data_IF_030594871643
#
_entry.id   IF_030594871643
#
_cell.length_a   1.000
_cell.length_b   1.000
_cell.length_c   1.000
_cell.angle_alpha   90.00
_cell.angle_beta   90.00
_cell.angle_gamma   90.00
#
_symmetry.space_group_name_H-M   'P 1'
#
loop_
_entity.id
_entity.type
_entity.pdbx_description
1 polymer ?
#
# COMPACT_ATOMS: atom_id res chain seq x y z
N UNK A 1 -11.15 -8.29 26.77
CA UNK A 1 -10.33 -9.57 27.12
C UNK A 1 -9.74 -9.69 25.95
N UNK A 2 -7.57 -9.13 26.65
CA UNK A 2 -6.68 -9.68 25.58
C UNK A 2 -6.32 -10.96 26.50
N UNK A 3 -6.37 -12.15 26.39
CA UNK A 3 -6.17 -13.16 26.98
C UNK A 3 -4.71 -13.50 26.88
N UNK A 4 -3.64 -13.19 26.85
CA UNK A 4 -2.20 -13.43 26.35
C UNK A 4 -1.37 -12.20 26.32
N UNK A 5 -0.66 -12.37 27.54
CA UNK A 5 0.64 -11.56 27.81
C UNK A 5 1.75 -11.66 26.85
N UNK A 6 1.60 -10.92 25.49
CA UNK A 6 2.38 -10.99 24.63
C UNK A 6 3.52 -9.93 24.96
N UNK A 7 4.46 -10.83 24.67
CA UNK A 7 6.02 -9.73 24.58
C UNK A 7 6.16 -9.42 23.16
N UNK A 8 6.20 -8.49 22.24
CA UNK A 8 5.99 -7.80 21.04
C UNK A 8 7.52 -6.49 21.22
N UNK A 9 8.65 -7.31 19.88
CA UNK A 9 9.38 -6.52 19.41
C UNK A 9 9.36 -6.04 18.41
N UNK A 10 10.07 -4.93 18.06
CA UNK A 10 9.89 -4.55 16.64
C UNK A 10 11.80 -4.16 15.86
N UNK A 11 12.12 -5.04 15.26
CA UNK A 11 13.51 -4.41 14.33
C UNK A 11 12.87 -3.94 13.46
N UNK A 12 13.79 -2.23 14.02
CA UNK A 12 13.82 -1.75 12.59
C UNK A 12 15.27 -1.08 11.94
N UNK A 13 15.60 -1.09 11.06
CA UNK A 13 17.07 -0.81 10.65
C UNK A 13 17.22 0.85 10.06
N UNK A 14 16.02 1.92 10.08
CA UNK A 14 15.85 3.03 10.46
C UNK A 14 14.76 3.66 10.92
N UNK A 15 15.17 3.84 11.98
CA UNK A 15 13.93 4.62 13.07
C UNK A 15 13.31 5.98 12.63
N UNK A 16 13.97 6.57 11.69
CA UNK A 16 13.88 7.58 10.94
C UNK A 16 12.72 7.65 9.73
N UNK A 17 12.54 6.32 9.66
CA UNK A 17 11.99 5.82 8.41
C UNK A 17 11.97 6.54 7.03
N UNK A 18 12.83 7.44 7.02
CA UNK A 18 13.00 8.64 5.53
C UNK A 18 13.33 7.67 4.35
N UNK A 19 13.42 6.57 4.44
CA UNK A 19 13.35 5.40 3.16
C UNK A 19 12.51 4.40 3.19
N UNK A 20 11.26 4.33 3.90
CA UNK A 20 10.35 3.82 4.28
C UNK A 20 9.33 3.76 3.34
N UNK A 21 8.83 2.41 2.35
CA UNK A 21 7.67 2.61 1.32
C UNK A 21 6.32 3.52 2.06
N UNK A 22 6.31 3.17 3.71
CA UNK A 22 5.10 4.02 4.06
C UNK A 22 5.29 5.90 4.11
N UNK A 23 6.11 6.14 4.37
CA UNK A 23 6.55 7.54 4.46
C UNK A 23 6.71 8.11 2.93
N UNK A 24 7.12 7.17 2.03
CA UNK A 24 7.13 7.92 0.81
C UNK A 24 5.94 7.44 -0.09
N UNK A 25 5.05 7.22 0.34
CA UNK A 25 3.41 6.87 -0.16
C UNK A 25 2.74 8.13 0.11
N UNK A 26 2.25 8.07 -1.18
CA UNK A 26 1.14 9.31 -1.45
C UNK A 26 -0.22 9.10 -0.42
N UNK A 27 -0.98 8.01 0.10
CA UNK A 27 -1.61 7.50 1.29
C UNK A 27 -2.98 7.87 0.64
N UNK A 28 -3.00 6.99 -0.77
CA UNK A 28 -4.75 7.10 -0.93
C UNK A 28 -5.05 5.66 -0.32
N UNK A 29 -6.32 5.63 -0.22
CA UNK A 29 -7.19 4.69 -0.12
C UNK A 29 -8.73 4.81 -0.66
N UNK A 30 -9.17 3.56 -1.54
CA UNK A 30 -9.81 3.32 -2.40
C UNK A 30 -10.25 1.75 -1.94
N UNK A 31 -11.76 1.75 -2.52
CA UNK A 31 -12.61 0.32 -2.69
C UNK A 31 -12.66 -0.22 -4.05
N UNK A 32 -11.89 0.91 -4.96
CA UNK A 32 -12.06 0.09 -6.23
C UNK A 32 -10.99 -0.92 -6.74
N UNK A 33 -11.42 -2.27 -6.39
CA UNK A 33 -10.52 -3.39 -6.43
C UNK A 33 -11.55 -4.68 -7.17
N UNK A 34 -10.94 -5.53 -7.64
CA UNK A 34 -11.85 -6.92 -8.22
C UNK A 34 -12.21 -8.12 -7.15
N UNK A 35 -10.61 -8.05 -6.26
CA UNK A 35 -10.90 -9.26 -5.61
C UNK A 35 -11.26 -8.44 -4.22
N UNK A 36 -12.52 -9.62 -3.76
CA UNK A 36 -12.94 -9.41 -2.52
C UNK A 36 -12.13 -9.34 -0.93
N UNK A 37 -11.49 -9.81 -0.64
CA UNK A 37 -10.28 -9.38 0.10
C UNK A 37 -9.54 -8.12 0.29
N UNK A 38 -9.20 -7.68 -1.24
CA UNK A 38 -8.99 -6.20 -1.14
C UNK A 38 -9.73 -5.22 -0.65
N UNK A 39 -10.99 -4.88 -1.41
CA UNK A 39 -12.19 -4.42 -1.17
C UNK A 39 -12.67 -4.46 0.04
N UNK A 40 -12.59 -5.54 1.15
CA UNK A 40 -12.88 -5.40 2.40
C UNK A 40 -11.87 -5.35 3.29
N UNK A 41 -10.53 -4.99 2.88
CA UNK A 41 -9.12 -5.11 3.64
C UNK A 41 -9.12 -3.17 3.64
N UNK A 42 -9.88 -2.28 2.48
CA UNK A 42 -9.83 -1.27 2.60
C UNK A 42 -10.54 -0.88 2.77
N UNK A 43 -12.23 -1.45 3.16
CA UNK A 43 -13.44 -1.10 4.39
C UNK A 43 -13.22 -1.02 5.07
N UNK A 44 -12.38 -2.23 5.59
CA UNK A 44 -11.95 -1.73 7.27
C UNK A 44 -11.35 -0.85 7.56
N UNK A 45 -10.12 -0.80 6.80
CA UNK A 45 -8.98 0.38 7.22
C UNK A 45 -9.88 1.79 6.90
N UNK A 46 -10.57 1.95 6.31
CA UNK A 46 -11.71 3.13 5.91
C UNK A 46 -12.51 3.43 7.57
N UNK A 47 -13.00 2.76 7.95
CA UNK A 47 -13.29 1.90 9.11
C UNK A 47 -12.54 2.32 10.15
N UNK A 48 -11.11 1.73 10.18
CA UNK A 48 -10.37 1.79 11.12
C UNK A 48 -9.76 3.84 11.29
N UNK A 49 -9.63 4.32 10.27
CA UNK A 49 -8.98 5.79 10.32
C UNK A 49 -10.24 6.70 10.57
N UNK A 50 -11.69 6.51 10.16
CA UNK A 50 -13.01 7.18 10.78
C UNK A 50 -13.30 6.60 12.14
N UNK A 51 -12.71 5.72 12.94
CA UNK A 51 -12.57 5.61 14.53
C UNK A 51 -10.89 5.45 15.10
N UNK A 52 -10.39 6.49 14.38
CA UNK A 52 -8.65 6.49 14.74
C UNK A 52 -8.19 7.00 16.22
N UNK A 53 -9.40 7.55 17.19
CA UNK A 53 -9.34 7.29 18.52
C UNK A 53 -9.11 5.99 18.98
N UNK A 54 -9.49 5.02 18.81
CA UNK A 54 -9.06 3.77 19.24
C UNK A 54 -7.66 3.73 19.62
N UNK A 55 -6.65 4.75 19.24
CA UNK A 55 -5.14 4.73 18.95
C UNK A 55 -4.64 5.67 19.70
N UNK A 56 -6.01 6.41 20.75
CA UNK A 56 -5.25 7.60 21.97
C UNK A 56 -4.67 6.91 22.78
N UNK A 57 -4.05 7.52 23.53
CA UNK A 57 -3.02 7.12 24.78
C UNK A 57 -3.50 8.19 25.82
N UNK A 58 -3.33 7.67 27.26
CA UNK A 58 -3.69 9.06 28.07
C UNK A 58 -2.89 10.24 28.27
N UNK A 59 -3.06 11.02 28.83
CA UNK A 59 -2.36 12.04 28.66
C UNK A 59 -1.92 12.99 27.22
N UNK A 60 -2.15 12.05 26.11
CA UNK A 60 -1.95 12.76 24.97
C UNK A 60 -3.05 13.27 23.95
N UNK A 61 -2.55 14.65 23.19
CA UNK A 61 -3.79 14.77 21.97
C UNK A 61 -4.27 13.69 21.53
N UNK A 62 -5.65 13.72 21.17
CA UNK A 62 -6.30 12.21 20.06
C UNK A 62 -5.06 12.51 18.65
N UNK A 63 -5.09 11.08 18.53
CA UNK A 63 -4.27 10.86 17.10
C UNK A 63 -5.23 11.33 16.27
N UNK A 64 -4.24 12.27 14.70
CA UNK A 64 -4.92 13.21 13.47
C UNK A 64 -4.12 12.17 12.72
N UNK A 65 -4.87 11.75 11.98
CA UNK A 65 -4.23 10.99 10.54
C UNK A 65 -4.36 11.65 8.92
N UNK A 66 -4.69 13.17 9.08
CA UNK A 66 -5.31 13.93 8.06
C UNK A 66 -5.73 13.37 7.57
N UNK A 67 -7.40 12.57 7.36
CA UNK A 67 -8.02 11.23 6.76
C UNK A 67 -8.72 12.36 6.03
N UNK A 68 -8.79 12.88 4.95
CA UNK A 68 -9.37 13.12 3.42
C UNK A 68 -10.50 12.76 2.81
N UNK A 69 -11.67 12.43 2.91
CA UNK A 69 -12.48 11.71 2.26
C UNK A 69 -12.79 11.94 1.04
N UNK A 70 -11.80 12.93 0.19
CA UNK A 70 -12.26 13.08 -0.78
C UNK A 70 -12.81 12.63 -2.24
N UNK A 71 -13.43 11.43 -1.72
CA UNK A 71 -13.05 10.25 -2.60
C UNK A 71 -12.16 9.77 -3.99
N UNK A 72 -12.36 8.66 -4.81
CA UNK A 72 -12.00 8.47 -5.85
C UNK A 72 -12.34 7.90 -7.58
N UNK A 73 -11.93 8.91 -8.18
CA UNK A 73 -12.01 8.94 -9.74
C UNK A 73 -11.88 8.18 -10.93
N UNK A 74 -11.73 7.00 -11.01
CA UNK A 74 -11.39 6.26 -12.06
C UNK A 74 -12.18 6.28 -13.43
N UNK A 75 -11.47 6.71 -14.07
CA UNK A 75 -11.83 6.94 -15.83
C UNK A 75 -11.60 5.78 -16.45
N UNK A 76 -12.43 5.76 -17.75
CA UNK A 76 -12.45 4.90 -18.70
C UNK A 76 -12.61 5.18 -20.26
N UNK A 77 -11.82 4.83 -21.35
CA UNK A 77 -12.21 4.80 -22.35
C UNK A 77 -13.90 3.62 -22.91
N UNK A 78 -13.96 3.60 -24.60
CA UNK A 78 -14.30 2.49 -24.77
C UNK A 78 -13.76 1.15 -24.78
N UNK A 79 -12.44 0.99 -24.41
CA UNK A 79 -12.04 -0.55 -24.29
C UNK A 79 -11.90 -0.99 -23.18
N UNK A 80 -12.03 0.37 -22.02
CA UNK A 80 -11.88 0.04 -20.54
C UNK A 80 -13.62 -0.49 -20.12
N UNK A 81 -14.57 0.39 -20.27
CA UNK A 81 -15.29 0.88 -19.99
C UNK A 81 -16.23 -0.78 -19.48
N UNK A 82 -16.31 -1.66 -20.57
CA UNK A 82 -17.15 -3.50 -19.85
C UNK A 82 -16.31 -3.72 -18.87
N UNK A 83 -14.82 -3.80 -18.51
CA UNK A 83 -14.28 -4.41 -17.27
C UNK A 83 -14.31 -3.23 -16.42
N UNK A 84 -14.16 -1.70 -16.24
CA UNK A 84 -14.99 -0.81 -15.53
C UNK A 84 -16.34 -1.20 -14.81
N UNK A 85 -17.32 -1.66 -16.07
CA UNK A 85 -18.70 -1.90 -15.38
C UNK A 85 -18.71 -3.35 -14.32
N UNK A 86 -17.63 -4.08 -14.78
CA UNK A 86 -17.79 -5.65 -14.31
C UNK A 86 -16.85 -5.14 -12.58
N UNK A 87 -15.91 -4.24 -13.18
CA UNK A 87 -15.17 -4.37 -11.60
C UNK A 87 -16.17 -3.45 -10.34
N UNK A 88 -17.50 -2.46 -11.35
CA UNK A 88 -17.97 -1.51 -10.29
C UNK A 88 -19.35 -2.38 -9.81
N UNK A 89 -19.70 -3.95 -10.08
CA UNK A 89 -20.75 -4.38 -9.75
C UNK A 89 -20.08 -5.59 -8.64
N UNK A 90 -18.66 -5.69 -9.26
CA UNK A 90 -18.31 -6.43 -7.92
C UNK A 90 -18.09 -5.73 -6.56
N UNK A 91 -17.75 -4.61 -6.83
CA UNK A 91 -17.40 -3.68 -5.88
C UNK A 91 -18.19 -3.02 -4.86
N UNK A 92 -19.71 -3.02 -6.17
CA UNK A 92 -21.00 -2.86 -4.76
C UNK A 92 -21.63 -4.34 -4.32
N UNK A 93 -21.36 -5.38 -5.07
CA UNK A 93 -21.44 -6.70 -4.33
C UNK A 93 -21.05 -6.60 -2.72
N UNK A 94 -19.48 -6.21 -3.00
CA UNK A 94 -18.79 -6.41 -1.69
C UNK A 94 -18.90 -5.01 -0.76
N UNK A 95 -19.83 -3.78 -1.00
CA UNK A 95 -20.58 -2.53 -0.42
C UNK A 95 -19.51 -1.88 -0.52
N UNK A 96 -18.90 -1.37 -1.45
CA UNK A 96 -18.50 -0.15 -1.25
C UNK A 96 -19.45 0.71 -2.32
N UNK A 97 -19.52 2.09 -1.68
CA UNK A 97 -20.33 3.31 -1.88
C UNK A 97 -19.76 3.97 -3.43
N UNK A 98 -20.14 3.33 -3.80
CA UNK A 98 -19.69 4.07 -5.61
C UNK A 98 -20.99 4.31 -6.73
N UNK A 99 -20.88 5.68 -7.56
CA UNK A 99 -21.65 5.94 -8.46
C UNK A 99 -20.63 5.97 -10.09
N UNK A 100 -21.87 5.59 -10.45
CA UNK A 100 -21.91 5.25 -12.36
C UNK A 100 -22.15 6.43 -12.92
N UNK A 101 -20.80 7.31 -13.51
CA UNK A 101 -21.28 8.53 -14.37
C UNK A 101 -21.40 7.86 -16.01
N UNK A 102 -21.84 8.76 -16.93
CA UNK A 102 -22.04 8.67 -17.96
C UNK A 102 -20.80 9.83 -18.25
N UNK A 103 -20.10 10.24 -19.64
CA UNK A 103 -19.91 11.25 -19.85
C UNK A 103 -20.42 12.74 -19.36
N UNK A 104 -21.54 12.60 -19.65
CA UNK A 104 -22.32 13.74 -19.43
C UNK A 104 -22.62 14.20 -18.01
N UNK A 105 -22.62 12.86 -17.25
CA UNK A 105 -22.84 13.43 -15.83
C UNK A 105 -21.23 13.49 -15.30
N UNK A 106 -20.23 13.02 -15.68
CA UNK A 106 -19.20 13.13 -15.40
C UNK A 106 -18.41 14.68 -15.59
N UNK A 107 -18.69 15.50 -16.75
CA UNK A 107 -18.84 16.97 -17.31
C UNK A 107 -19.30 17.61 -16.48
N UNK A 108 -20.87 17.34 -15.89
CA UNK A 108 -21.62 18.07 -14.89
C UNK A 108 -20.81 18.13 -13.69
N UNK A 109 -20.38 16.87 -13.10
CA UNK A 109 -20.05 16.73 -11.56
C UNK A 109 -18.89 17.37 -11.45
N UNK A 110 -17.73 16.92 -12.69
CA UNK A 110 -16.30 17.73 -12.40
C UNK A 110 -16.26 18.12 -13.60
N UNK A 111 -17.08 19.49 -13.62
CA UNK A 111 -16.82 20.65 -14.80
C UNK A 111 -15.16 20.52 -15.39
N UNK A 112 -14.16 21.01 -14.12
CA UNK A 112 -12.61 21.06 -14.87
C UNK A 112 -12.10 19.76 -15.50
N UNK A 113 -13.03 18.79 -15.93
CA UNK A 113 -12.39 17.42 -16.25
C UNK A 113 -12.86 17.95 -17.75
N UNK A 114 -12.09 17.98 -18.69
CA UNK A 114 -11.76 17.65 -19.89
C UNK A 114 -12.36 16.13 -20.11
N UNK A 115 -14.05 15.85 -20.81
CA UNK A 115 -14.05 14.39 -21.17
C UNK A 115 -13.78 14.01 -22.36
N UNK A 116 -13.06 14.54 -23.22
CA UNK A 116 -12.62 13.43 -24.99
C UNK A 116 -12.46 12.85 -24.31
N UNK A 117 -12.44 11.41 -24.83
CA UNK A 117 -11.43 10.67 -24.86
C UNK A 117 -12.25 9.13 -23.96
N UNK A 118 -13.30 9.81 -23.10
CA UNK A 118 -13.87 9.21 -21.60
C UNK A 118 -15.08 8.50 -22.09
N UNK A 119 -15.32 7.39 -22.08
CA UNK A 119 -16.96 7.01 -22.36
C UNK A 119 -17.74 6.81 -20.94
N UNK A 120 -17.00 6.70 -19.68
CA UNK A 120 -17.43 6.18 -18.70
C UNK A 120 -16.04 6.48 -17.65
N UNK A 121 -16.85 6.58 -16.20
CA UNK A 121 -16.15 6.83 -15.07
C UNK A 121 -16.89 6.41 -13.77
N UNK A 122 -16.22 5.39 -12.71
CA UNK A 122 -16.58 5.02 -11.84
C UNK A 122 -15.94 6.38 -10.09
N UNK A 123 -17.20 6.58 -9.43
CA UNK A 123 -16.65 7.72 -8.45
C UNK A 123 -17.07 6.76 -7.07
N UNK A 124 -16.04 6.99 -6.09
CA UNK A 124 -16.50 6.35 -5.01
C UNK A 124 -16.69 7.24 -3.90
N UNK A 125 -17.85 7.30 -3.21
CA UNK A 125 -18.28 8.58 -2.48
C UNK A 125 -18.40 8.90 -1.00
N UNK A 126 -17.71 7.34 -0.67
CA UNK A 126 -17.35 7.16 0.70
C UNK A 126 -16.20 6.34 1.22
N UNK A 127 -15.36 6.25 2.12
CA UNK A 127 -14.21 5.48 2.56
C UNK A 127 -13.28 6.03 1.91
N UNK A 128 -13.47 6.81 0.51
CA UNK A 128 -12.20 6.94 -0.57
C UNK A 128 -11.80 8.22 -0.31
N UNK A 129 -10.45 8.18 -0.74
CA UNK A 129 -9.59 9.51 -0.71
C UNK A 129 -7.89 9.26 -0.13
N UNK A 130 -7.50 10.20 0.93
CA UNK A 130 -6.39 9.93 1.38
C UNK A 130 -5.94 10.58 2.73
N UNK A 131 -4.88 9.78 3.27
CA UNK A 131 -4.59 9.84 4.41
C UNK A 131 -3.17 10.33 4.41
N UNK A 132 -2.38 11.01 5.99
CA UNK A 132 -1.33 11.27 5.92
C UNK A 132 -0.34 10.08 6.43
N UNK A 133 0.51 9.09 5.08
CA UNK A 133 0.74 7.65 5.77
C UNK A 133 2.07 7.37 7.27
N UNK A 134 2.27 8.76 7.50
CA UNK A 134 3.71 9.08 8.55
C UNK A 134 2.85 9.73 9.92
N UNK A 135 1.86 9.89 10.11
CA UNK A 135 0.73 10.07 11.13
C UNK A 135 0.14 8.92 11.55
N UNK A 136 -0.27 8.23 10.47
CA UNK A 136 -0.69 6.78 10.96
C UNK A 136 0.54 5.86 11.51
N UNK A 137 1.28 5.69 10.97
CA UNK A 137 2.59 4.99 11.28
C UNK A 137 3.29 5.59 12.71
N UNK A 138 3.01 6.85 12.74
CA UNK A 138 3.58 7.22 14.11
C UNK A 138 2.23 6.94 15.79
N UNK A 139 0.84 7.00 15.12
CA UNK A 139 0.03 6.65 15.42
C UNK A 139 -0.05 5.96 16.49
N UNK A 140 0.31 4.27 15.49
CA UNK A 140 0.33 2.85 15.67
C UNK A 140 1.60 2.75 16.37
N UNK A 141 2.59 3.18 16.11
CA UNK A 141 3.59 3.07 16.53
C UNK A 141 3.57 3.37 18.47
N UNK A 142 2.87 4.62 18.19
CA UNK A 142 3.15 5.42 19.81
C UNK A 142 2.32 4.51 20.73
N UNK A 143 1.11 3.64 20.05
CA UNK A 143 -0.01 3.19 20.91
C UNK A 143 0.75 1.78 21.06
N UNK A 144 1.19 1.12 19.98
CA UNK A 144 2.07 0.08 20.45
C UNK A 144 3.26 0.22 21.75
N UNK A 145 4.02 0.98 21.64
CA UNK A 145 4.54 1.54 22.51
C UNK A 145 3.84 1.56 24.17
N UNK A 146 2.89 2.22 24.06
CA UNK A 146 2.05 2.74 25.48
C UNK A 146 1.76 1.03 25.81
N UNK A 147 1.05 0.28 24.84
CA UNK A 147 0.50 -1.12 24.92
C UNK A 147 2.03 -2.13 25.56
N UNK A 148 3.54 -1.66 25.58
CA UNK A 148 4.24 -2.42 26.44
C UNK A 148 5.44 -3.29 25.18
N UNK A 149 5.10 -3.00 23.58
CA UNK A 149 5.47 -3.40 22.38
C UNK A 149 7.51 -2.49 22.51
N UNK A 150 8.49 -3.13 22.20
CA UNK A 150 9.40 -2.22 22.29
C UNK A 150 9.66 -2.44 20.47
N UNK A 151 10.42 -1.01 20.23
CA UNK A 151 11.17 -1.25 19.17
C UNK A 151 12.54 -0.80 18.79
N UNK A 152 13.16 -1.72 18.50
CA UNK A 152 14.87 -1.98 18.38
C UNK A 152 15.35 -1.71 17.23
N UNK A 153 16.19 -0.43 17.45
CA UNK A 153 17.33 0.03 16.22
C UNK A 153 18.10 -0.91 15.81
N UNK A 154 18.02 -2.37 14.82
CA UNK A 154 19.09 -2.97 14.33
C UNK A 154 18.50 -3.51 12.68
N UNK A 155 19.49 -4.43 12.46
CA UNK A 155 19.35 -4.72 11.42
C UNK A 155 19.33 -6.18 11.41
N UNK A 156 17.92 -6.84 11.20
CA UNK A 156 18.28 -8.48 10.67
C UNK A 156 19.65 -8.85 9.88
N UNK A 157 19.61 -9.82 10.46
CA UNK A 157 21.40 -10.07 8.86
C UNK A 157 21.05 -11.66 9.23
N UNK A 158 20.28 -12.52 9.96
CA UNK A 158 20.27 -13.74 9.95
C UNK A 158 18.78 -14.59 11.00
N UNK A 159 18.97 -16.10 10.31
CA UNK A 159 18.27 -16.42 11.43
C UNK A 159 18.96 -18.09 11.81
N UNK A 160 18.81 -18.41 12.98
CA UNK A 160 19.30 -19.81 13.20
C UNK A 160 18.04 -20.62 13.26
N UNK A 161 18.07 -21.69 11.78
CA UNK A 161 17.31 -22.52 11.94
C UNK A 161 18.29 -24.19 12.00
N UNK A 162 18.01 -24.86 13.42
CA UNK A 162 18.76 -26.44 13.01
C UNK A 162 18.43 -26.97 11.43
N UNK A 163 19.68 -26.61 10.76
CA UNK A 163 19.68 -27.44 9.75
C UNK A 163 19.65 -28.93 9.19
N UNK A 164 18.47 -29.85 10.74
CA UNK A 164 18.54 -31.10 10.58
C UNK A 164 16.75 -31.23 10.72
N UNK A 165 15.80 -30.71 9.92
CA UNK A 165 14.54 -30.48 9.85
C UNK A 165 13.74 -30.15 10.86
N UNK A 166 14.01 -29.08 12.24
CA UNK A 166 13.50 -28.59 12.53
C UNK A 166 12.91 -27.84 11.59
N UNK A 167 10.71 -27.32 12.08
CA UNK A 167 9.85 -26.75 11.42
C UNK A 167 9.97 -25.84 12.70
N UNK A 168 10.75 -25.15 13.36
CA UNK A 168 10.69 -23.83 13.56
C UNK A 168 12.25 -23.20 13.83
N UNK A 169 11.71 -21.94 13.61
CA UNK A 169 13.16 -20.41 13.69
C UNK A 169 13.52 -20.58 15.20
N UNK A 170 14.08 -20.90 15.80
CA UNK A 170 14.15 -20.44 17.45
C UNK A 170 14.73 -19.13 17.98
N UNK A 171 16.36 -18.20 16.55
CA UNK A 171 16.65 -17.25 16.98
C UNK A 171 16.68 -16.40 16.01
N UNK A 172 17.03 -15.18 16.13
CA UNK A 172 16.85 -13.91 14.87
C UNK A 172 18.31 -13.52 15.63
N UNK A 173 19.10 -13.30 14.64
CA UNK A 173 20.20 -12.45 14.21
C UNK A 173 19.96 -11.42 14.27
N UNK A 174 19.97 -10.21 14.96
CA UNK A 174 20.51 -9.07 14.84
C UNK A 174 21.62 -8.27 15.26
N UNK A 175 22.25 -7.44 13.90
CA UNK A 175 23.27 -6.48 13.92
C UNK A 175 22.87 -4.90 14.63
N UNK A 176 23.58 -4.76 15.41
CA UNK A 176 23.24 -3.08 16.55
C UNK A 176 23.80 -2.78 15.84
N UNK A 177 23.74 -1.33 16.17
CA UNK A 177 24.24 0.37 15.43
C UNK A 177 25.65 0.12 15.54
N UNK A 178 26.03 -0.47 16.46
CA UNK A 178 27.82 -0.40 16.63
C UNK A 178 28.37 -1.60 15.99
N UNK A 179 27.51 -2.14 15.57
CA UNK A 179 28.45 -3.41 14.48
C UNK A 179 28.60 -4.75 15.80
N UNK A 180 28.37 -4.39 16.68
CA UNK A 180 27.60 -5.86 17.34
C UNK A 180 26.45 -7.19 16.58
N UNK A 181 27.19 -7.95 16.72
CA UNK A 181 25.52 -9.04 16.49
C UNK A 181 25.51 -9.91 17.70
N UNK A 182 24.03 -10.26 17.90
CA UNK A 182 23.12 -10.78 18.94
C UNK A 182 22.12 -11.82 18.63
N UNK A 183 21.59 -12.74 19.16
CA UNK A 183 21.18 -13.76 19.07
C UNK A 183 19.87 -13.24 19.87
N UNK A 184 18.73 -13.07 19.29
CA UNK A 184 17.38 -12.93 20.00
C UNK A 184 16.28 -14.22 20.01
N UNK A 185 16.14 -14.93 21.11
CA UNK A 185 15.12 -15.97 20.83
C UNK A 185 13.68 -15.71 20.71
N UNK A 186 12.77 -15.93 19.86
CA UNK A 186 11.43 -15.43 19.63
C UNK A 186 10.62 -17.01 19.40
N UNK A 187 9.44 -16.97 19.89
CA UNK A 187 8.25 -17.64 20.04
C UNK A 187 7.47 -17.85 18.21
N UNK A 188 7.14 -16.49 17.82
CA UNK A 188 6.76 -16.48 16.37
C UNK A 188 7.26 -15.18 15.87
N UNK A 189 7.49 -15.25 14.74
CA UNK A 189 8.09 -13.97 13.87
C UNK A 189 7.41 -14.01 12.64
N UNK A 190 7.29 -12.08 12.40
CA UNK A 190 6.72 -11.56 11.45
C UNK A 190 7.15 -10.96 10.56
N UNK A 191 7.27 -11.36 9.21
CA UNK A 191 8.15 -11.06 8.16
C UNK A 191 7.35 -9.77 7.67
N UNK A 192 7.65 -8.61 8.14
CA UNK A 192 6.60 -7.18 7.74
C UNK A 192 8.00 -6.57 6.48
N UNK A 193 8.79 -6.92 6.16
CA UNK A 193 10.03 -5.81 5.65
C UNK A 193 10.02 -5.34 4.21
N UNK A 194 8.59 -5.22 3.50
CA UNK A 194 8.15 -4.78 2.40
C UNK A 194 9.17 -5.40 1.26
N UNK A 195 10.03 -4.12 0.26
CA UNK A 195 10.99 -4.82 -0.90
C UNK A 195 12.55 -5.32 -0.43
N UNK A 196 12.42 -5.63 1.02
CA UNK A 196 13.50 -6.03 1.69
C UNK A 196 13.30 -7.89 1.82
N UNK A 197 12.26 -8.05 1.75
CA UNK A 197 11.32 -9.22 2.17
C UNK A 197 12.60 -10.53 1.41
N UNK A 198 12.42 -10.59 0.17
CA UNK A 198 13.69 -11.13 -0.41
C UNK A 198 14.90 -11.58 0.21
N UNK A 199 15.47 -10.67 0.68
CA UNK A 199 16.39 -10.76 1.59
C UNK A 199 16.27 -11.80 2.57
N UNK A 200 15.05 -11.39 3.80
CA UNK A 200 14.78 -12.04 4.83
C UNK A 200 14.25 -13.99 4.41
N UNK A 201 13.78 -13.81 2.81
CA UNK A 201 13.72 -15.45 2.87
C UNK A 201 15.05 -16.14 2.50
N UNK A 202 15.80 -15.24 1.97
CA UNK A 202 17.28 -15.57 1.70
C UNK A 202 18.01 -16.09 3.16
N UNK A 203 17.50 -15.68 4.31
CA UNK A 203 17.93 -15.72 5.40
C UNK A 203 17.38 -17.66 6.05
N UNK A 204 16.42 -16.97 5.39
CA UNK A 204 15.61 -17.90 5.87
C UNK A 204 15.49 -19.60 5.23
N UNK A 205 16.54 -19.61 5.08
CA UNK A 205 17.01 -20.72 3.31
C UNK A 205 16.21 -21.18 2.30
N UNK A 206 15.41 -20.10 1.98
CA UNK A 206 14.28 -20.39 1.35
C UNK A 206 14.84 -20.73 -0.61
N UNK A 207 16.07 -20.26 -0.83
CA UNK A 207 16.94 -20.42 -2.10
C UNK A 207 17.40 -21.95 -2.42
N UNK A 208 17.49 -22.53 -0.89
CA UNK A 208 18.26 -23.97 -0.97
C UNK A 208 16.82 -24.49 -1.83
N UNK A 209 15.92 -24.38 -0.70
CA UNK A 209 14.63 -25.48 -1.22
C UNK A 209 13.96 -25.01 -2.67
N UNK A 210 14.34 -24.05 -3.38
CA UNK A 210 13.54 -23.61 -5.18
C UNK A 210 12.73 -23.03 -4.59
N UNK A 211 12.11 -22.15 -3.86
CA UNK A 211 11.28 -21.51 -3.64
C UNK A 211 11.39 -19.99 -4.08
N UNK A 212 10.88 -19.57 -5.60
CA UNK A 212 11.24 -18.71 -6.41
C UNK A 212 9.94 -17.49 -5.79
N UNK A 213 10.92 -16.46 -4.72
CA UNK A 213 10.36 -15.53 -4.34
C UNK A 213 10.10 -14.46 -4.89
N UNK A 214 8.92 -14.33 -5.21
CA UNK A 214 8.29 -13.32 -6.11
C UNK A 214 8.35 -12.07 -6.01
N UNK A 215 8.58 -11.16 -4.60
CA UNK A 215 9.00 -10.03 -4.25
C UNK A 215 10.01 -9.52 -4.76
N UNK A 216 10.12 -8.07 -5.33
CA UNK A 216 11.07 -7.35 -6.01
C UNK A 216 10.78 -5.52 -5.31
N UNK A 217 12.07 -5.08 -5.47
CA UNK A 217 11.64 -3.24 -5.53
C UNK A 217 11.34 -3.19 -6.78
N UNK A 218 10.20 -2.28 -6.71
CA UNK A 218 10.28 -1.60 -7.97
C UNK A 218 9.76 0.11 -7.36
N UNK A 219 10.68 0.87 -8.52
CA UNK A 219 11.45 2.35 -8.14
C UNK A 219 9.81 3.05 -9.17
N UNK A 220 9.04 4.10 -8.05
CA UNK A 220 7.84 4.70 -8.29
C UNK A 220 8.69 6.53 -8.01
N UNK A 221 7.76 6.85 -8.92
CA UNK A 221 8.12 8.62 -9.06
C UNK A 221 6.61 9.02 -8.71
N UNK A 222 7.09 10.25 -7.75
CA UNK A 222 6.16 11.10 -7.37
C UNK A 222 6.25 12.45 -7.20
N UNK A 223 5.72 13.10 -7.81
CA UNK A 223 5.60 14.43 -8.10
C UNK A 223 4.61 15.46 -7.46
N UNK A 224 5.37 16.90 -7.13
CA UNK A 224 4.40 17.62 -6.51
C UNK A 224 4.60 18.85 -7.48
N UNK A 225 3.14 19.43 -8.05
CA UNK A 225 2.93 20.65 -8.51
C UNK A 225 2.19 21.77 -7.85
N UNK A 226 2.52 22.72 -8.62
CA UNK A 226 0.98 23.74 -8.16
C UNK A 226 0.91 24.30 -9.31
N UNK A 227 -0.48 24.50 -9.51
CA UNK A 227 -1.44 25.10 -10.52
C UNK A 227 -1.92 26.44 -10.56
N UNK A 228 -1.75 27.49 -10.12
CA UNK A 228 -2.90 28.73 -9.58
C UNK A 228 -3.90 29.21 -10.57
N UNK A 229 -3.85 28.69 -11.38
CA UNK A 229 -5.05 28.83 -12.40
C UNK A 229 -6.33 28.34 -11.83
N UNK A 230 -5.98 26.71 -11.00
CA UNK A 230 -7.01 26.05 -10.52
C UNK A 230 -7.88 26.97 -9.42
N UNK A 231 -9.50 27.10 -9.89
CA UNK A 231 -10.48 26.99 -8.99
C UNK A 231 -10.53 26.07 -7.77
N UNK A 232 -9.98 26.36 -6.10
CA UNK A 232 -10.51 25.41 -5.06
C UNK A 232 -11.62 25.56 -5.13
N UNK A 233 -12.08 26.41 -5.04
CA UNK A 233 -14.16 26.03 -5.30
C UNK A 233 -14.59 24.72 -5.94
N UNK A 234 -13.84 24.26 -7.00
CA UNK A 234 -14.00 23.06 -7.38
C UNK A 234 -13.77 21.68 -6.80
N UNK A 235 -14.51 20.75 -6.55
CA UNK A 235 -14.39 19.39 -5.85
C UNK A 235 -13.66 18.60 -6.83
N UNK A 236 -12.01 18.35 -6.13
CA UNK A 236 -11.06 17.97 -6.95
C UNK A 236 -11.04 16.23 -6.13
N UNK A 237 -11.60 14.95 -6.89
CA UNK A 237 -11.63 13.87 -6.09
C UNK A 237 -9.83 12.74 -5.99
N UNK A 238 -9.14 12.05 -5.70
CA UNK A 238 -8.55 11.41 -5.68
C UNK A 238 -8.63 10.82 -7.48
N UNK A 239 -8.18 11.52 -8.68
CA UNK A 239 -8.31 10.99 -9.83
C UNK A 239 -7.03 10.03 -10.47
N UNK A 240 -8.13 8.93 -11.13
CA UNK A 240 -7.20 8.14 -11.56
C UNK A 240 -7.73 8.11 -13.64
N UNK A 241 -6.32 8.65 -14.14
CA UNK A 241 -6.96 8.79 -15.73
C UNK A 241 -6.91 7.22 -16.32
N UNK A 242 -7.80 7.17 -17.49
CA UNK A 242 -7.73 5.53 -18.12
C UNK A 242 -6.12 5.25 -18.31
N UNK A 243 -4.99 6.25 -18.34
CA UNK A 243 -3.68 5.84 -18.56
C UNK A 243 -3.00 4.71 -17.75
N UNK A 244 -3.17 4.99 -16.36
CA UNK A 244 -2.56 4.73 -15.35
C UNK A 244 -2.01 6.14 -14.33
N UNK A 245 -1.97 7.44 -14.75
CA UNK A 245 -1.53 8.31 -14.63
C UNK A 245 -2.55 9.25 -13.02
N UNK A 246 -2.01 9.51 -11.91
CA UNK A 246 -3.06 9.74 -10.50
C UNK A 246 -2.68 10.71 -10.72
N UNK A 247 -3.74 11.67 -9.73
CA UNK A 247 -3.62 13.10 -9.73
C UNK A 247 -4.48 13.40 -8.41
N UNK A 248 -4.03 13.97 -6.89
CA UNK A 248 -5.24 14.30 -5.97
C UNK A 248 -4.41 15.81 -5.80
N UNK A 249 -5.23 16.14 -5.16
CA UNK A 249 -4.76 17.64 -4.54
C UNK A 249 -4.59 17.44 -2.75
N UNK A 250 -3.15 17.99 -2.72
CA UNK A 250 -2.86 18.36 -1.46
C UNK A 250 -2.73 19.91 -0.88
N UNK A 251 -3.79 19.59 0.35
CA UNK A 251 -4.35 20.72 0.70
C UNK A 251 -4.94 21.92 -0.14
N UNK A 252 -4.78 23.41 0.05
CA UNK A 252 -5.10 24.16 -0.99
C UNK A 252 -4.19 24.99 -1.32
N UNK A 253 -4.45 25.62 -2.23
CA UNK A 253 -4.00 27.29 -2.83
C UNK A 253 -3.44 26.09 -4.14
N UNK A 254 -4.06 24.89 -4.91
CA UNK A 254 -3.55 24.66 -6.15
C UNK A 254 -2.23 23.59 -6.22
N UNK A 255 -2.52 23.17 -4.57
CA UNK A 255 -1.61 21.98 -4.54
C UNK A 255 -1.40 20.67 -4.82
N UNK A 256 -1.02 20.02 -5.31
CA UNK A 256 -1.63 18.76 -6.08
C UNK A 256 0.26 17.97 -6.22
N UNK A 257 -0.36 16.26 -6.04
CA UNK A 257 0.43 15.35 -5.99
C UNK A 257 -0.16 14.42 -7.25
N UNK A 258 1.04 13.99 -7.96
CA UNK A 258 0.74 13.13 -8.78
C UNK A 258 1.92 12.15 -9.20
N UNK A 259 1.41 10.80 -10.19
CA UNK A 259 2.46 9.69 -10.44
C UNK A 259 2.01 8.97 -11.44
N UNK A 260 3.04 8.03 -12.13
CA UNK A 260 1.98 6.76 -12.62
C UNK A 260 3.10 6.10 -12.69
N UNK A 261 2.63 4.67 -12.70
CA UNK A 261 3.40 3.44 -12.42
C UNK A 261 3.93 3.18 -14.01
N UNK A 262 4.95 2.88 -14.54
CA UNK A 262 5.62 2.09 -16.09
C UNK A 262 4.58 1.03 -16.63
N UNK A 263 4.00 1.08 -17.75
CA UNK A 263 3.27 0.31 -18.12
C UNK A 263 3.91 -1.24 -18.46
N UNK A 264 5.10 -0.72 -18.54
CA UNK A 264 5.94 -2.24 -19.45
C UNK A 264 6.95 -1.85 -18.41
N UNK A 265 7.62 -3.53 -18.46
CA UNK A 265 8.87 -3.84 -17.94
C UNK A 265 9.93 -3.32 -18.59
N UNK A 266 9.94 -2.65 -19.56
CA UNK A 266 11.18 -1.88 -20.33
C UNK A 266 11.68 -0.42 -19.94
N UNK A 267 10.18 -0.02 -19.45
CA UNK A 267 10.12 1.07 -18.67
C UNK A 267 10.06 1.48 -17.35
N UNK A 268 10.41 0.57 -16.76
CA UNK A 268 11.01 0.44 -15.10
C UNK A 268 12.36 0.87 -14.64
N UNK A 269 12.52 1.56 -14.44
CA UNK A 269 13.55 2.63 -13.32
C UNK A 269 14.42 1.78 -13.12
N UNK A 270 15.65 2.13 -13.10
CA UNK A 270 16.67 1.49 -12.24
C UNK A 270 16.46 1.32 -10.59
N UNK A 271 16.90 0.52 -10.41
CA UNK A 271 16.21 0.28 -8.77
C UNK A 271 17.88 0.46 -7.48
N UNK A 272 18.84 1.04 -8.22
CA UNK A 272 20.34 1.16 -7.39
C UNK A 272 20.12 2.40 -6.44
N UNK A 273 19.24 3.13 -6.66
CA UNK A 273 19.49 4.63 -5.84
C UNK A 273 17.80 5.06 -5.27
N UNK A 274 17.20 6.46 -5.09
CA UNK A 274 16.10 6.67 -5.08
C UNK A 274 15.65 8.27 -5.66
N UNK A 275 16.51 8.35 -7.00
CA UNK A 275 16.87 9.66 -7.84
C UNK A 275 15.71 9.75 -8.37
N UNK A 276 15.28 11.32 -8.90
CA UNK A 276 13.89 11.03 -9.28
C UNK A 276 14.56 11.93 -11.07
N UNK A 277 13.92 10.62 -12.17
CA UNK A 277 14.03 11.15 -13.20
C UNK A 277 13.11 12.09 -13.77
N UNK A 278 13.14 13.51 -13.71
CA UNK A 278 12.09 14.63 -14.14
C UNK A 278 11.72 14.42 -15.75
N UNK A 279 12.52 13.50 -16.33
CA UNK A 279 11.71 13.47 -17.72
C UNK A 279 10.91 12.78 -18.38
N UNK A 280 10.43 11.88 -16.98
CA UNK A 280 9.00 11.01 -17.08
C UNK A 280 8.28 11.85 -16.82
N UNK A 281 8.04 12.69 -15.92
CA UNK A 281 6.99 13.52 -16.41
C UNK A 281 6.69 14.40 -16.88
N UNK A 282 7.27 14.87 -17.72
CA UNK A 282 7.22 15.65 -18.71
C UNK A 282 6.82 14.79 -19.83
N UNK A 283 7.18 13.59 -20.12
CA UNK A 283 7.09 12.78 -21.37
C UNK A 283 5.51 12.04 -21.03
N UNK A 284 5.31 11.47 -19.98
CA UNK A 284 4.69 10.27 -19.45
C UNK A 284 3.55 10.56 -18.44
N UNK A 285 3.65 12.12 -18.02
CA UNK A 285 2.13 12.81 -17.16
C UNK A 285 1.79 13.75 -17.41
N UNK A 286 2.75 15.06 -18.11
CA UNK A 286 2.18 16.23 -17.79
C UNK A 286 1.07 16.08 -19.17
N UNK A 287 1.29 15.82 -20.20
CA UNK A 287 0.34 15.78 -21.45
C UNK A 287 -1.04 15.36 -21.19
N UNK A 288 -1.05 14.09 -19.99
CA UNK A 288 -2.03 13.48 -19.49
C UNK A 288 -3.02 14.54 -18.70
N UNK A 289 -2.36 15.17 -17.98
CA UNK A 289 -2.83 15.78 -16.87
C UNK A 289 -3.52 17.34 -17.62
N UNK A 290 -2.32 17.69 -18.29
CA UNK A 290 -2.66 18.62 -19.41
C UNK A 290 -4.43 19.01 -20.59
N UNK A 291 -4.20 17.83 -20.94
CA UNK A 291 -5.44 17.21 -21.68
C UNK A 291 -6.46 17.21 -20.42
N UNK A 292 -6.45 16.10 -19.63
CA UNK A 292 -7.29 15.63 -18.98
C UNK A 292 -7.85 17.04 -17.69
N UNK A 293 -7.42 18.22 -17.42
CA UNK A 293 -7.79 19.09 -16.97
C UNK A 293 -7.00 20.19 -17.02
N UNK A 294 -7.48 21.35 -18.54
CA UNK A 294 -6.93 22.15 -19.11
C UNK A 294 -5.93 23.61 -18.36
N UNK A 295 -6.48 23.43 -17.29
CA UNK A 295 -5.77 24.24 -16.57
C UNK A 295 -4.26 23.92 -16.09
N UNK A 296 -4.02 22.77 -15.94
CA UNK A 296 -2.88 22.04 -15.71
C UNK A 296 -1.83 22.33 -17.06
N UNK A 297 -2.02 22.68 -18.15
CA UNK A 297 -1.31 23.31 -19.05
C UNK A 297 -0.22 24.19 -18.69
N UNK A 298 -0.38 24.84 -17.28
CA UNK A 298 0.27 25.67 -16.96
C UNK A 298 0.95 25.51 -15.61
N UNK A 299 0.46 24.03 -15.02
CA UNK A 299 1.59 23.57 -13.70
C UNK A 299 2.94 23.98 -13.74
N UNK A 300 3.62 24.26 -12.85
CA UNK A 300 4.73 24.24 -12.12
C UNK A 300 4.82 22.83 -11.26
N UNK A 301 6.09 22.11 -11.62
CA UNK A 301 7.09 21.19 -10.54
C UNK A 301 7.32 22.21 -9.55
N UNK A 302 7.14 21.50 -8.06
CA UNK A 302 8.22 22.44 -6.95
C UNK A 302 8.51 21.50 -6.22
N UNK A 303 8.10 20.01 -6.23
CA UNK A 303 9.43 18.66 -5.67
C UNK A 303 9.04 17.60 -6.52
N UNK A 304 10.12 16.50 -6.00
CA UNK A 304 9.51 15.45 -6.31
C UNK A 304 10.34 14.67 -5.33
N UNK A 305 10.07 12.96 -5.47
CA UNK A 305 10.84 12.53 -4.65
C UNK A 305 10.26 10.49 -5.58
N UNK A 306 11.47 9.80 -5.02
CA UNK A 306 11.10 7.65 -5.69
C UNK A 306 11.11 7.11 -4.43
N UNK A 307 9.82 6.28 -4.34
CA UNK A 307 10.20 5.21 -3.52
C UNK A 307 9.97 3.84 -3.82
N UNK A 308 9.90 2.90 -3.23
CA UNK A 308 9.85 1.19 -3.58
C UNK A 308 8.58 0.83 -3.48
N UNK A 309 7.76 0.31 -4.45
CA UNK A 309 6.70 -0.89 -4.37
C UNK A 309 7.94 -2.30 -4.10
N UNK A 310 7.26 -2.73 -2.67
CA UNK A 310 7.47 -4.43 -2.78
C UNK A 310 6.56 -5.08 -3.76
N UNK A 311 6.79 -4.99 -5.08
CA UNK A 311 6.42 -5.57 -6.01
C UNK A 311 6.42 -6.86 -6.04
N UNK A 312 5.18 -7.64 -5.92
CA UNK A 312 4.77 -9.38 -6.41
C UNK A 312 4.83 -9.55 -7.81
N UNK A 313 5.92 -9.94 -8.61
CA UNK A 313 5.53 -9.94 -10.27
C UNK A 313 5.19 -11.46 -10.62
N UNK A 314 4.37 -12.16 -9.47
CA UNK A 314 3.50 -13.29 -10.11
C UNK A 314 2.47 -12.84 -10.07
N UNK A 315 1.38 -11.71 -9.01
CA UNK A 315 0.13 -11.45 -9.71
C UNK A 315 -0.27 -10.04 -8.61
N UNK A 316 0.79 -9.37 -8.48
CA UNK A 316 0.46 -8.32 -7.80
C UNK A 316 0.08 -8.07 -6.40
N UNK A 317 -0.60 -9.30 -5.76
CA UNK A 317 -0.86 -9.21 -4.59
C UNK A 317 -0.12 -9.91 -3.54
N UNK A 318 -0.37 -9.17 -2.08
CA UNK A 318 0.61 -9.77 -1.01
C UNK A 318 0.73 -11.14 -0.36
N UNK A 319 1.80 -11.36 -0.13
CA UNK A 319 1.76 -13.11 0.74
C UNK A 319 1.49 -12.49 1.99
N UNK A 320 0.44 -13.16 2.61
CA UNK A 320 -0.30 -13.51 3.89
C UNK A 320 -0.42 -14.45 4.26
N UNK A 321 0.73 -14.94 5.65
CA UNK A 321 0.43 -15.76 6.03
C UNK A 321 1.20 -16.85 6.81
N UNK A 322 1.38 -18.22 6.88
CA UNK A 322 2.54 -19.10 7.54
C UNK A 322 3.46 -19.11 6.60
N UNK A 323 4.75 -19.14 7.36
CA UNK A 323 6.00 -19.41 5.67
C UNK A 323 5.99 -21.26 5.68
N UNK A 324 6.01 -21.41 4.56
CA UNK A 324 6.14 -22.87 4.39
C UNK A 324 6.87 -24.24 4.98
N UNK A 325 7.71 -23.61 5.50
CA UNK A 325 8.85 -24.55 6.39
C UNK A 325 8.51 -24.23 7.79
N UNK A 326 8.91 -23.12 7.91
CA UNK A 326 8.41 -22.22 9.56
C UNK A 326 7.40 -22.75 9.95
N UNK A 327 7.00 -23.44 10.72
CA UNK A 327 5.52 -23.19 11.42
C UNK A 327 5.22 -21.75 12.36
N UNK A 328 6.62 -21.56 12.74
CA UNK A 328 6.43 -20.27 13.65
C UNK A 328 6.83 -18.74 13.12
N UNK A 329 7.15 -18.77 11.44
CA UNK A 329 7.42 -17.76 10.96
C UNK A 329 6.11 -17.81 9.88
N UNK A 330 5.74 -16.18 10.05
CA UNK A 330 4.48 -15.62 9.23
C UNK A 330 5.27 -14.34 8.20
N UNK A 331 4.20 -14.02 7.39
CA UNK A 331 4.82 -13.39 5.71
C UNK A 331 3.14 -12.40 6.55
N UNK A 332 3.64 -10.76 5.71
CA UNK A 332 3.02 -10.22 5.59
C UNK A 332 3.66 -8.80 4.84
N UNK A 333 3.49 -9.06 2.81
CA UNK A 333 4.49 -8.51 2.28
C UNK A 333 4.23 -8.54 0.55
N UNK A 334 4.48 -7.96 -0.34
CA UNK A 334 4.24 -7.68 -1.03
C UNK A 334 2.91 -6.76 -2.25
N UNK A 335 2.75 -6.15 -1.15
CA UNK A 335 1.73 -5.01 -1.30
C UNK A 335 1.86 -4.42 -2.42
N UNK A 336 3.03 -4.61 -3.52
CA UNK A 336 2.94 -3.77 -4.84
C UNK A 336 1.95 -2.45 -4.86
N UNK A 337 2.30 -1.54 -3.64
CA UNK A 337 1.80 -0.11 -3.74
C UNK A 337 0.76 0.44 -2.94
N UNK A 338 0.24 -1.04 -2.29
CA UNK A 338 -1.65 -0.82 -1.53
C UNK A 338 -1.07 -1.08 -0.11
N UNK A 339 0.07 -1.31 0.60
CA UNK A 339 0.44 -1.99 1.71
C UNK A 339 -0.02 -0.90 2.90
N UNK A 340 0.19 0.36 2.53
CA UNK A 340 -0.77 2.14 3.52
C UNK A 340 -2.13 1.45 3.95
N UNK A 341 -2.81 1.35 2.59
CA UNK A 341 -4.69 0.79 2.90
C UNK A 341 -4.79 0.20 3.87
N UNK A 342 -3.78 -1.21 3.76
CA UNK A 342 -3.95 -2.46 3.81
C UNK A 342 -3.74 -2.71 5.07
N UNK A 343 -2.78 -2.05 5.89
CA UNK A 343 -1.92 -2.06 7.24
C UNK A 343 -2.67 -2.56 8.17
N UNK A 344 -4.09 -1.97 8.65
CA UNK A 344 -4.59 -2.04 9.88
C UNK A 344 -5.49 -3.28 9.49
N UNK A 345 -5.93 -3.69 8.87
CA UNK A 345 -6.31 -4.66 8.18
C UNK A 345 -5.81 -6.16 8.35
N UNK A 346 -5.01 -5.91 7.57
CA UNK A 346 -3.41 -6.97 7.49
C UNK A 346 -2.91 -7.03 9.14
N UNK A 347 -2.52 -5.95 10.06
CA UNK A 347 -2.27 -6.21 11.72
C UNK A 347 -3.99 -7.69 12.29
N UNK A 348 -4.74 -6.91 12.03
CA UNK A 348 -6.13 -7.65 12.55
C UNK A 348 -6.20 -9.05 12.34
N UNK A 349 -5.94 -9.05 10.75
CA UNK A 349 -6.13 -10.58 9.91
C UNK A 349 -4.64 -11.38 10.27
N UNK A 350 -3.41 -11.16 10.78
CA UNK A 350 -2.52 -11.91 11.12
C UNK A 350 -2.42 -11.99 12.76
N UNK A 351 -3.18 -11.17 13.41
CA UNK A 351 -3.50 -11.89 15.03
C UNK A 351 -4.50 -13.01 15.31
N UNK A 352 -5.76 -12.78 14.29
CA UNK A 352 -6.66 -13.79 14.41
C UNK A 352 -5.82 -14.83 13.85
N UNK A 353 -5.36 -15.26 12.70
CA UNK A 353 -4.17 -16.54 12.14
C UNK A 353 -3.68 -16.59 13.45
N UNK A 354 -2.26 -15.91 13.78
CA UNK A 354 -1.86 -16.17 14.94
C UNK A 354 -2.33 -17.00 16.19
N UNK A 355 -3.17 -16.25 16.49
CA UNK A 355 -4.09 -16.54 18.03
C UNK A 355 -4.99 -17.67 17.93
N UNK A 356 -6.01 -17.52 16.86
CA UNK A 356 -7.10 -18.11 16.59
C UNK A 356 -6.64 -19.23 15.43
N UNK A 357 -5.56 -19.53 14.90
CA UNK A 357 -5.24 -20.68 14.09
C UNK A 357 -6.00 -20.05 12.56
N UNK A 358 -7.00 -18.99 12.53
CA UNK A 358 -8.01 -18.88 11.13
C UNK A 358 -8.11 -17.76 11.18
N UNK A 359 -8.49 -16.96 9.86
CA UNK A 359 -8.92 -15.66 10.03
C UNK A 359 -10.35 -15.43 10.36
N UNK A 360 -10.81 -15.02 10.55
CA UNK A 360 -12.52 -14.49 11.76
C UNK A 360 -12.95 -13.09 10.46
N UNK A 361 -12.05 -11.57 10.58
CA UNK A 361 -12.64 -10.69 10.26
C UNK A 361 -12.92 -10.63 8.44
N UNK A 362 -11.59 -10.73 8.08
CA UNK A 362 -11.61 -11.45 6.31
C UNK A 362 -10.54 -12.39 6.58
N UNK A 363 -11.24 -12.97 5.23
CA UNK A 363 -10.74 -14.37 4.45
C UNK A 363 -9.41 -14.34 3.99
N UNK A 364 -8.18 -14.12 4.27
CA UNK A 364 -7.35 -13.46 3.59
C UNK A 364 -6.27 -14.93 3.07
N UNK A 365 -7.05 -16.16 3.27
CA UNK A 365 -6.69 -17.48 2.82
C UNK A 365 -5.88 -17.40 1.26
N UNK A 366 -6.73 -16.68 0.35
CA UNK A 366 -6.54 -17.09 -1.27
C UNK A 366 -4.51 -16.50 -1.45
N UNK A 367 -4.25 -15.59 -0.35
CA UNK A 367 -3.04 -15.01 0.06
C UNK A 367 -1.87 -15.43 0.46
N UNK A 368 -2.01 -16.87 1.22
CA UNK A 368 -1.19 -17.39 1.05
C UNK A 368 0.00 -17.95 0.53
N UNK A 369 1.01 -18.60 1.08
CA UNK A 369 2.00 -19.51 0.07
C UNK A 369 1.30 -20.37 -1.07
N UNK A 370 0.84 -21.01 -0.80
CA UNK A 370 -0.29 -22.25 -1.62
C UNK A 370 -0.03 -21.63 -2.72
N UNK A 371 -0.88 -20.42 -3.11
CA UNK A 371 -1.05 -20.25 -4.11
C UNK A 371 0.61 -19.69 -5.48
N UNK A 372 1.08 -19.43 -4.45
CA UNK A 372 3.13 -19.19 -4.96
C UNK A 372 3.73 -20.15 -5.42
N UNK A 373 3.44 -21.17 -4.42
CA UNK A 373 4.10 -22.64 -4.41
C UNK A 373 3.65 -23.48 -5.72
N UNK A 374 2.82 -23.08 -5.69
CA UNK A 374 1.61 -23.99 -7.02
C UNK A 374 1.25 -23.13 -7.90
N UNK A 375 2.46 -21.93 -8.36
CA UNK A 375 1.87 -21.41 -9.43
C UNK A 375 0.42 -20.85 -10.04
N UNK A 376 -0.40 -20.31 -9.02
CA UNK A 376 -1.46 -20.27 -8.73
C UNK A 376 -1.83 -18.42 -8.89
N UNK A 377 -1.97 -17.74 -9.64
CA UNK A 377 -1.56 -16.19 -9.82
C UNK A 377 -3.06 -15.38 -9.19
N UNK A 378 -3.19 -15.19 -8.22
CA UNK A 378 -4.08 -13.90 -8.28
C UNK A 378 -4.48 -12.63 -8.46
N UNK A 379 -4.84 -12.69 -9.87
CA UNK A 379 -4.68 -11.13 -10.25
C UNK A 379 -5.75 -10.50 -10.03
N UNK A 380 -5.69 -9.30 -10.14
CA UNK A 380 -6.74 -7.85 -10.02
C UNK A 380 -6.98 -7.63 -11.17
N UNK A 381 -7.87 -7.23 -11.77
CA UNK A 381 -8.73 -6.41 -13.18
C UNK A 381 -8.52 -5.53 -13.60
N UNK A 382 -7.14 -4.11 -14.42
CA UNK A 382 -7.70 -3.05 -14.36
C UNK A 382 -7.61 -2.41 -13.50
N UNK A 383 -6.40 -2.65 -12.68
CA UNK A 383 -6.03 -2.06 -11.32
C UNK A 383 -5.11 -1.27 -10.92
N UNK A 384 -5.26 0.04 -11.17
CA UNK A 384 -3.69 0.87 -11.42
C UNK A 384 -3.27 1.10 -9.96
#
# INVERSE_FOLDING_TARGET
NAPINLGVSVFERDPSYTRASTTLSVGGIRQQFTLPENIKMSMFTARFLQNIQQLSILDQPPPDVAYNQIGYLTLADKYQTKILKENFQIQKQNGASLEWLTNEQLAKKFPMINCNGIEAAVFGTQNEGWFDPYRLLMAMKSKARFLGAKFIHANVVGFNHDGGGSKKCEKVIIRHTDGNETNIEFDIGIVCTGYDSKQMARYLGHEHRQINFPIEPRKRYVFVFDCRDFDDNNYFPFLIDKTGVYCRQEGRGGNFICGRSPPTLMEEPEIDNLDVDYSYFDQFIHPILAERIPCFEALKIKSAWAGFYDYNHMDQNPIIGRDPFYSNIYWATGFSGHGIQMGPAIGRAMMELILNGRFETIDLRRFDWDRILNNRPLKEQNIY
#
